data_IF_797802586561
#
_entry.id   IF_797802586561
#
_cell.length_a   1.000
_cell.length_b   1.000
_cell.length_c   1.000
_cell.angle_alpha   90.00
_cell.angle_beta   90.00
_cell.angle_gamma   90.00
#
_symmetry.space_group_name_H-M   'P 1'
#
loop_
_entity.id
_entity.type
_entity.pdbx_description
1 polymer ?
#
# COMPACT_ATOMS: atom_id res chain seq x y z
N UNK A 1 1.16 6.69 9.83
CA UNK A 1 2.33 5.88 10.03
C UNK A 1 3.49 6.80 9.40
N UNK A 2 4.52 6.65 9.66
CA UNK A 2 5.55 8.12 9.07
C UNK A 2 6.48 8.03 8.83
N UNK A 3 7.52 7.01 8.29
CA UNK A 3 9.28 6.82 8.27
C UNK A 3 9.39 5.56 8.31
N UNK A 4 10.33 5.36 8.70
CA UNK A 4 11.00 4.14 8.81
C UNK A 4 10.77 2.71 7.30
N UNK A 5 10.00 3.12 6.63
CA UNK A 5 9.62 1.75 5.65
C UNK A 5 8.83 2.39 4.59
N UNK A 6 8.57 3.11 3.40
CA UNK A 6 7.17 2.76 2.61
C UNK A 6 6.51 1.88 2.70
N UNK A 7 5.31 2.00 2.99
CA UNK A 7 4.30 0.69 2.82
C UNK A 7 3.15 0.34 2.27
N UNK A 8 3.64 -0.79 1.60
CA UNK A 8 2.48 -1.58 0.46
C UNK A 8 1.05 -1.39 0.41
N UNK A 9 0.00 -0.78 -0.44
CA UNK A 9 -1.37 -0.91 -0.21
C UNK A 9 -1.39 -1.70 -1.54
N UNK A 10 -3.11 -2.26 -1.41
CA UNK A 10 -3.85 -2.86 -2.26
C UNK A 10 -4.03 -2.11 -3.83
N UNK A 11 -4.19 -1.17 -3.25
CA UNK A 11 -5.30 -0.14 -3.91
C UNK A 11 -4.07 -0.12 -5.14
N UNK A 12 -4.99 0.21 -6.37
CA UNK A 12 -4.08 0.99 -7.42
C UNK A 12 -3.75 2.37 -7.06
N UNK A 13 -2.57 2.80 -7.71
CA UNK A 13 -2.01 4.07 -8.27
C UNK A 13 -3.14 5.04 -9.14
N UNK A 14 -4.28 5.71 -8.59
CA UNK A 14 -4.55 6.86 -9.72
C UNK A 14 -3.92 8.11 -9.27
N UNK A 15 -3.35 9.07 -9.67
CA UNK A 15 -3.09 10.58 -8.98
C UNK A 15 -4.98 11.47 -8.92
N UNK A 16 -5.70 10.87 -10.26
CA UNK A 16 -6.89 11.74 -9.92
C UNK A 16 -8.12 10.34 -9.29
N UNK A 17 -7.49 9.19 -8.47
CA UNK A 17 -8.48 8.70 -7.90
C UNK A 17 -9.79 9.52 -7.13
N UNK A 18 -9.24 10.18 -6.38
CA UNK A 18 -9.78 10.61 -5.07
C UNK A 18 -10.75 12.15 -5.61
N UNK A 19 -10.07 12.56 -6.61
CA UNK A 19 -11.48 13.53 -7.36
C UNK A 19 -12.80 12.96 -8.38
N UNK A 20 -12.38 11.07 -8.09
CA UNK A 20 -13.63 10.20 -8.65
C UNK A 20 -14.62 9.74 -7.68
N UNK A 21 -13.95 10.35 -6.54
CA UNK A 21 -14.68 9.63 -5.14
C UNK A 21 -16.28 10.43 -5.69
N UNK A 22 -17.88 9.44 -5.39
CA UNK A 22 -18.61 9.72 -5.44
C UNK A 22 -18.91 9.63 -3.77
N UNK A 23 -19.87 10.11 -3.06
CA UNK A 23 -20.53 9.60 -2.05
C UNK A 23 -20.77 8.15 -1.70
N UNK A 24 -21.29 7.68 -2.68
CA UNK A 24 -21.35 5.91 -2.94
C UNK A 24 -20.40 5.08 -2.65
N UNK A 25 -18.47 5.89 -3.12
CA UNK A 25 -17.49 5.50 -3.34
C UNK A 25 -16.94 5.68 -2.25
N UNK A 26 -17.26 6.60 -1.08
CA UNK A 26 -16.66 6.88 -0.06
C UNK A 26 -16.75 5.50 1.35
N UNK A 27 -17.68 4.94 1.23
CA UNK A 27 -18.03 3.59 1.75
C UNK A 27 -16.64 2.44 1.32
N UNK A 28 -15.68 2.35 2.33
CA UNK A 28 -14.78 1.38 1.66
C UNK A 28 -14.29 1.36 0.47
N UNK A 29 -13.58 2.36 0.11
CA UNK A 29 -13.35 2.45 -1.23
C UNK A 29 -11.83 1.31 -1.19
N UNK A 30 -11.72 0.58 -2.45
CA UNK A 30 -10.60 0.10 -2.87
C UNK A 30 -10.07 0.35 -4.11
N UNK A 31 -9.97 1.62 -4.31
CA UNK A 31 -9.14 1.96 -5.42
C UNK A 31 -9.70 2.12 -6.45
N UNK A 32 -9.31 2.40 -7.67
CA UNK A 32 -9.55 1.95 -9.54
C UNK A 32 -9.45 0.40 -9.06
N UNK A 33 -10.27 -0.19 -10.36
CA UNK A 33 -10.44 -1.72 -10.75
C UNK A 33 -9.08 -2.23 -11.02
N UNK A 34 -8.31 -1.20 -11.76
CA UNK A 34 -6.85 -2.23 -12.30
C UNK A 34 -5.92 -0.68 -13.02
N UNK A 35 -4.74 -0.61 -12.68
CA UNK A 35 -3.70 0.03 -13.17
C UNK A 35 -2.02 -0.92 -13.23
N UNK A 36 -1.07 -0.20 -13.62
CA UNK A 36 0.14 -0.45 -13.62
C UNK A 36 0.57 -0.56 -12.37
N UNK A 37 0.40 0.50 -11.15
CA UNK A 37 1.58 0.75 -10.15
C UNK A 37 0.57 0.85 -9.26
N UNK A 38 0.72 -0.05 -7.54
CA UNK A 38 0.23 0.04 -6.49
C UNK A 38 0.82 1.35 -5.52
N UNK A 39 -0.55 2.00 -4.63
CA UNK A 39 -0.18 3.01 -4.08
C UNK A 39 1.01 2.56 -3.08
N UNK A 40 1.83 3.57 -2.32
CA UNK A 40 2.60 3.41 -1.09
C UNK A 40 2.50 4.43 -0.35
N UNK A 41 2.59 4.19 0.86
CA UNK A 41 2.30 5.34 2.02
C UNK A 41 3.52 5.38 2.90
N UNK A 42 3.17 6.38 3.97
CA UNK A 42 4.13 6.58 5.46
C UNK A 42 5.66 7.27 5.09
N UNK A 43 6.41 6.84 3.41
CA UNK A 43 7.78 7.16 3.59
C UNK A 43 8.79 6.39 4.34
N UNK A 44 9.93 6.84 3.92
CA UNK A 44 11.01 5.81 4.66
C UNK A 44 12.15 6.45 5.39
N UNK A 45 12.96 6.11 5.87
CA UNK A 45 14.31 6.64 6.26
C UNK A 45 14.78 7.62 5.12
N UNK A 46 14.92 7.05 3.63
CA UNK A 46 15.07 7.89 2.97
C UNK A 46 14.42 9.19 2.20
N UNK A 47 13.25 9.35 3.23
CA UNK A 47 12.55 10.58 2.45
C UNK A 47 12.53 11.57 3.37
N UNK A 48 12.60 12.97 2.20
CA UNK A 48 13.18 13.72 2.65
C UNK A 48 11.86 14.29 3.88
N UNK A 49 12.10 14.88 4.87
CA UNK A 49 10.96 15.83 5.73
C UNK A 49 10.03 16.18 5.22
N UNK A 50 9.81 16.57 4.39
CA UNK A 50 8.74 17.34 2.82
C UNK A 50 7.49 16.03 2.21
N UNK A 51 8.40 14.94 1.93
CA UNK A 51 7.19 13.74 1.82
C UNK A 51 6.57 13.11 3.13
N UNK A 52 7.28 13.10 4.31
CA UNK A 52 7.09 12.39 5.38
C UNK A 52 5.52 13.24 6.32
N UNK A 53 4.85 12.96 5.49
CA UNK A 53 3.15 13.52 5.82
C UNK A 53 1.85 12.44 6.03
N UNK A 54 1.41 12.36 6.53
CA UNK A 54 0.21 11.47 6.71
C UNK A 54 -0.70 10.77 5.51
N UNK A 55 -0.82 12.43 5.10
CA UNK A 55 -1.84 12.64 3.46
C UNK A 55 -0.68 11.94 2.43
N UNK A 56 0.81 11.62 2.54
CA UNK A 56 1.30 11.52 1.39
C UNK A 56 0.94 10.70 0.71
N UNK A 57 1.22 10.71 -0.76
CA UNK A 57 0.86 9.08 -1.88
C UNK A 57 2.09 9.15 -2.64
N UNK A 58 2.28 7.94 -2.57
CA UNK A 58 3.59 7.51 -3.30
C UNK A 58 2.99 6.44 -4.40
N UNK A 59 4.07 6.09 -5.42
CA UNK A 59 3.64 4.74 -5.56
C UNK A 59 4.99 3.48 -6.15
N UNK A 60 4.40 2.67 -6.39
CA UNK A 60 5.86 1.14 -6.90
C UNK A 60 6.33 1.83 -8.08
N UNK A 61 7.18 1.60 -8.28
CA UNK A 61 7.77 1.58 -9.89
C UNK A 61 8.50 0.17 -10.43
N UNK A 62 7.62 -0.33 -10.63
CA UNK A 62 7.90 -1.80 -11.04
C UNK A 62 9.10 -1.67 -12.35
N UNK A 63 9.06 -1.21 -13.28
CA UNK A 63 10.37 -1.41 -14.00
C UNK A 63 11.66 -1.21 -13.11
N UNK A 64 11.71 -0.06 -12.39
CA UNK A 64 12.90 0.28 -11.96
C UNK A 64 13.13 -0.59 -10.62
N UNK A 65 12.01 -0.70 -9.79
CA UNK A 65 12.09 -1.77 -8.90
C UNK A 65 12.67 -3.26 -9.12
N UNK A 66 12.41 -3.80 -10.21
CA UNK A 66 13.13 -5.17 -11.21
C UNK A 66 14.47 -5.12 -11.78
N UNK A 67 14.70 -3.81 -12.05
CA UNK A 67 15.96 -3.67 -13.20
C UNK A 67 17.29 -4.38 -12.76
N UNK A 68 17.72 -4.78 -11.24
CA UNK A 68 18.49 -5.76 -11.42
C UNK A 68 18.37 -7.06 -11.53
N UNK A 69 17.10 -7.66 -10.77
CA UNK A 69 16.88 -9.11 -10.85
C UNK A 69 17.23 -10.05 -11.91
N UNK A 70 17.82 -10.86 -12.03
CA UNK A 70 18.52 -11.62 -12.96
C UNK A 70 17.30 -12.59 -13.45
N UNK A 71 16.08 -13.05 -13.01
CA UNK A 71 14.91 -13.46 -13.42
C UNK A 71 14.71 -13.03 -14.73
N UNK A 72 13.86 -14.44 -16.08
CA UNK A 72 13.59 -14.26 -17.12
C UNK A 72 13.01 -15.27 -17.21
N UNK A 73 11.06 -15.00 -17.34
CA UNK A 73 10.57 -13.60 -16.96
C UNK A 73 11.00 -13.22 -15.36
N UNK A 74 10.85 -12.02 -15.29
CA UNK A 74 11.14 -10.89 -13.92
C UNK A 74 10.09 -11.35 -12.87
N UNK A 75 10.52 -11.58 -11.40
CA UNK A 75 9.59 -11.93 -10.57
C UNK A 75 8.35 -11.16 -9.99
N UNK A 76 7.39 -11.76 -9.79
CA UNK A 76 5.89 -11.07 -9.74
C UNK A 76 6.10 -11.05 -7.84
N UNK A 77 6.98 -11.65 -7.36
CA UNK A 77 7.30 -11.64 -5.75
C UNK A 77 7.96 -10.91 -5.38
N UNK A 78 8.71 -10.53 -6.31
CA UNK A 78 10.24 -9.85 -5.00
C UNK A 78 10.89 -8.40 -6.27
N UNK A 79 10.40 -7.35 -5.30
CA UNK A 79 11.39 -6.15 -6.25
C UNK A 79 12.78 -6.67 -5.35
N UNK A 80 13.75 -6.63 -6.77
CA UNK A 80 15.06 -6.76 -6.16
C UNK A 80 15.72 -5.30 -5.99
N UNK A 81 15.23 -4.25 -6.11
CA UNK A 81 15.76 -2.94 -5.49
C UNK A 81 14.64 -2.32 -4.88
N UNK A 82 13.78 -2.64 -4.13
CA UNK A 82 12.91 -2.23 -3.40
C UNK A 82 13.66 -1.89 -1.92
N UNK A 83 14.63 -1.56 -1.64
CA UNK A 83 15.37 -1.89 -0.33
C UNK A 83 14.31 -0.91 1.01
N UNK A 84 13.59 -0.37 0.71
CA UNK A 84 13.07 1.10 1.74
C UNK A 84 11.74 0.76 1.46
N UNK A 85 11.02 -0.39 1.12
CA UNK A 85 9.51 -0.98 1.03
C UNK A 85 9.33 -1.57 1.86
N UNK A 86 8.28 -1.31 2.82
CA UNK A 86 7.38 -3.10 3.60
C UNK A 86 6.00 -3.13 3.50
N UNK A 87 5.28 -3.64 4.40
CA UNK A 87 4.20 -3.74 4.36
C UNK A 87 3.67 -4.00 5.80
N UNK A 88 2.29 -3.35 6.36
CA UNK A 88 1.76 -4.47 7.07
C UNK A 88 0.42 -5.08 6.99
N UNK A 89 0.02 -6.40 7.27
CA UNK A 89 -1.08 -6.78 6.95
C UNK A 89 -2.12 -6.10 8.48
N UNK A 90 -3.29 -5.83 7.21
CA UNK A 90 -4.71 -5.81 7.86
C UNK A 90 -5.39 -7.13 7.66
N UNK A 91 -6.43 -7.26 8.35
CA UNK A 91 -7.37 -8.15 8.20
C UNK A 91 -8.62 -7.58 8.36
N UNK A 92 -10.26 -7.87 8.07
CA UNK A 92 -11.33 -7.62 8.75
C UNK A 92 -11.69 -8.09 10.08
N UNK A 93 -12.47 -7.03 10.89
CA UNK A 93 -12.74 -7.13 12.05
C UNK A 93 -14.27 -7.84 11.87
N UNK A 94 -13.97 -9.44 12.56
CA UNK A 94 -15.03 -10.28 12.86
C UNK A 94 -15.42 -9.81 14.51
N UNK A 95 -16.90 -9.48 14.30
CA UNK A 95 -17.60 -9.33 15.51
C UNK A 95 -18.17 -10.30 15.89
N UNK A 96 -18.64 -10.90 14.93
CA UNK A 96 -19.02 -12.41 15.92
C UNK A 96 -18.20 -13.08 16.57
N UNK A 97 -16.95 -13.17 16.39
CA UNK A 97 -15.31 -13.96 16.90
C UNK A 97 -15.60 -13.25 17.56
N UNK A 98 -15.48 -12.16 17.70
CA UNK A 98 -14.71 -11.41 19.19
C UNK A 98 -15.70 -11.07 20.70
N UNK A 99 -17.43 -11.36 20.47
CA UNK A 99 -18.13 -11.93 21.12
C UNK A 99 -17.78 -12.80 21.82
N UNK A 100 -17.94 -13.97 20.59
CA UNK A 100 -17.37 -15.44 21.84
C UNK A 100 -16.08 -15.44 22.73
N UNK A 101 -14.80 -14.53 22.18
CA UNK A 101 -13.86 -14.29 23.06
C UNK A 101 -13.62 -13.69 24.28
N UNK A 102 -15.10 -12.73 24.10
CA UNK A 102 -15.14 -12.10 25.52
C UNK A 102 -16.00 -12.26 26.80
N UNK A 103 -16.49 -14.17 25.87
CA UNK A 103 -18.04 -14.20 27.04
C UNK A 103 -16.81 -15.05 27.74
N UNK A 104 -15.85 -15.85 28.21
CA UNK A 104 -15.35 -16.83 28.76
C UNK A 104 -14.39 -16.29 30.21
N UNK A 105 -15.32 -14.83 30.54
CA UNK A 105 -15.01 -14.78 31.96
C UNK A 105 -16.25 -15.25 33.15
#
# INVERSE_FOLDING_TARGET
MIGNVKEFCLDWYDPAAYSQYSEDITVDPTGPEAGEEHVVRGGSYRSDAIELRSAARDFTRTDDWLTTDPQSPKSIWWYSDSTDVGFRVVREFDREESRTSNGSQ
#
